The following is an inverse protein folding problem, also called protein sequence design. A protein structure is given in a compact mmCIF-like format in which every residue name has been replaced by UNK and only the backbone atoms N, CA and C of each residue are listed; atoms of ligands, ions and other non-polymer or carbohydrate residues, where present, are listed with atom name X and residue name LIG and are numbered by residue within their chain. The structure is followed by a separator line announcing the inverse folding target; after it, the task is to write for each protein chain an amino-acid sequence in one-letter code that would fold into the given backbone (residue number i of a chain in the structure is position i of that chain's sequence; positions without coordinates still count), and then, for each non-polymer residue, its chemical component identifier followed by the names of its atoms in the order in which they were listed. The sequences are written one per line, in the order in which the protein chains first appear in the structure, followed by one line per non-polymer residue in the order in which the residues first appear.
data_IF_958540542955
#
_entry.id   IF_958540542955
#
_cell.length_a   1.000
_cell.length_b   1.000
_cell.length_c   1.000
_cell.angle_alpha   90.00
_cell.angle_beta   90.00
_cell.angle_gamma   90.00
#
_symmetry.space_group_name_H-M   'P 1'
#
loop_
_entity.id
_entity.type
_entity.pdbx_description
1 polymer ?
#
# COMPACT_ATOMS: atom_id res chain seq x y z
N UNK A 1 -9.79 8.95 0.44
CA UNK A 1 -8.11 8.16 0.82
C UNK A 1 -7.77 6.89 -0.40
N UNK A 2 -9.14 6.06 0.36
CA UNK A 2 -8.57 4.52 -0.71
C UNK A 2 -8.12 4.85 -2.41
N UNK A 3 -9.45 5.38 -3.20
CA UNK A 3 -9.69 5.74 -3.96
C UNK A 3 -8.08 6.24 -4.90
N UNK A 4 -7.75 7.71 -3.99
CA UNK A 4 -6.32 8.26 -4.44
C UNK A 4 -5.17 7.28 -4.78
N UNK A 5 -5.06 6.30 -3.69
CA UNK A 5 -4.29 5.26 -3.37
C UNK A 5 -4.29 4.33 -4.61
N UNK A 6 -5.49 3.79 -5.10
CA UNK A 6 -5.61 3.11 -6.13
C UNK A 6 -4.66 3.70 -7.52
N UNK A 7 -5.49 5.12 -7.46
CA UNK A 7 -5.35 5.48 -8.65
C UNK A 7 -3.62 5.66 -8.56
N UNK A 8 -2.65 5.92 -7.57
CA UNK A 8 -1.59 5.93 -7.47
C UNK A 8 -0.71 5.01 -7.88
N UNK A 9 -1.16 3.76 -8.03
CA UNK A 9 -0.79 2.12 -8.67
C UNK A 9 -0.91 2.57 -10.30
N UNK A 10 -2.50 2.52 -10.60
CA UNK A 10 -2.66 2.87 -11.47
C UNK A 10 -1.46 3.97 -12.55
N UNK A 11 -1.55 4.86 -12.33
CA UNK A 11 -0.46 6.13 -12.80
C UNK A 11 1.11 5.27 -12.53
N UNK A 12 1.23 4.27 -12.31
CA UNK A 12 2.62 3.55 -12.30
C UNK A 12 2.58 2.32 -12.77
N UNK A 13 1.86 2.21 -13.79
CA UNK A 13 1.22 0.59 -14.30
C UNK A 13 1.41 -0.40 -13.43
N UNK A 14 1.02 -0.33 -12.13
CA UNK A 14 1.26 -1.60 -11.43
C UNK A 14 -0.05 -1.75 -11.27
N UNK A 15 -0.15 -3.26 -11.30
CA UNK A 15 -1.49 -4.37 -11.22
C UNK A 15 -1.73 -4.44 -9.50
N UNK A 16 -3.06 -4.26 -8.77
CA UNK A 16 -3.22 -4.91 -7.81
C UNK A 16 -4.11 -5.80 -8.21
N UNK A 17 -3.53 -7.35 -6.79
CA UNK A 17 -4.20 -8.24 -7.02
C UNK A 17 -5.25 -8.55 -5.61
N UNK A 18 -4.59 -7.73 -5.00
CA UNK A 18 -5.84 -7.94 -3.53
C UNK A 18 -5.45 -6.46 -2.92
N UNK A 19 -6.80 -6.03 -2.12
CA UNK A 19 -6.48 -5.27 -1.35
C UNK A 19 -7.42 -5.46 0.11
N UNK A 20 -7.01 -5.23 0.88
CA UNK A 20 -7.55 -5.44 2.38
C UNK A 20 -7.36 -4.13 2.98
N UNK A 21 -8.38 -3.57 3.58
CA UNK A 21 -9.07 -2.64 4.31
C UNK A 21 -9.01 -3.17 5.67
N UNK A 22 -8.40 -2.38 6.81
CA UNK A 22 -8.80 -2.64 7.86
C UNK A 22 -8.83 -0.81 8.93
N UNK A 23 -9.73 -1.09 9.95
CA UNK A 23 -10.19 0.39 10.22
C UNK A 23 -9.59 -0.26 11.64
N UNK A 24 -8.67 0.94 12.19
CA UNK A 24 -8.37 0.72 13.64
C UNK A 24 -9.29 1.84 14.36
N UNK A 25 -9.21 0.96 15.94
CA UNK A 25 -10.12 1.87 17.14
C UNK A 25 -9.86 2.93 17.19
N UNK A 26 -8.47 3.50 16.92
CA UNK A 26 -8.09 4.77 17.20
C UNK A 26 -8.65 5.72 15.87
N UNK A 27 -9.41 4.97 15.19
CA UNK A 27 -9.96 6.07 13.98
C UNK A 27 -8.40 5.92 12.97
N UNK A 28 -7.47 5.23 12.95
CA UNK A 28 -6.94 5.16 11.79
C UNK A 28 -6.94 3.47 11.16
N UNK A 29 -6.98 3.72 9.53
CA UNK A 29 -6.74 2.64 8.66
C UNK A 29 -5.69 2.62 7.95
N UNK A 30 -5.79 0.78 8.14
CA UNK A 30 -4.26 0.15 7.65
C UNK A 30 -4.64 -0.44 6.15
N UNK A 31 -4.31 -0.06 5.10
CA UNK A 31 -4.75 -0.83 3.55
C UNK A 31 -3.31 -1.58 3.01
N UNK A 32 -3.65 -2.64 3.14
CA UNK A 32 -2.87 -3.22 2.98
C UNK A 32 -2.91 -3.91 0.97
N UNK A 33 -1.88 -3.91 0.42
CA UNK A 33 -2.21 -4.26 -1.02
C UNK A 33 -0.93 -5.34 -1.41
N UNK A 34 -1.98 -6.05 -2.15
CA UNK A 34 -0.95 -6.50 -3.23
C UNK A 34 -1.01 -6.64 -4.63
N UNK A 35 0.26 -6.06 -5.07
CA UNK A 35 0.73 -5.50 -6.03
C UNK A 35 1.77 -6.58 -6.63
N UNK A 36 1.77 -6.80 -8.31
CA UNK A 36 2.97 -6.96 -8.97
C UNK A 36 3.99 -5.91 -9.37
N UNK A 37 4.91 -6.01 -9.13
CA UNK A 37 6.01 -5.16 -9.79
C UNK A 37 7.21 -5.67 -10.01
N UNK A 38 7.60 -5.20 -11.46
CA UNK A 38 8.33 -5.51 -12.28
C UNK A 38 9.92 -5.59 -11.58
N UNK A 39 10.32 -4.85 -10.64
CA UNK A 39 11.77 -4.44 -10.79
C UNK A 39 11.71 -3.57 -9.15
N UNK A 40 12.70 -3.45 -8.68
CA UNK A 40 12.64 -2.54 -7.18
C UNK A 40 12.63 -0.72 -7.44
N UNK A 41 12.84 -0.81 -8.46
CA UNK A 41 12.92 0.60 -8.84
C UNK A 41 10.93 0.82 -9.06
N UNK A 42 10.80 0.28 -9.65
CA UNK A 42 8.73 0.61 -9.54
C UNK A 42 8.77 0.07 -8.09
N UNK A 43 8.96 -0.42 -7.24
CA UNK A 43 8.71 -0.62 -5.69
C UNK A 43 9.13 0.34 -4.67
N UNK A 44 10.04 1.51 -5.61
CA UNK A 44 10.31 2.02 -4.80
C UNK A 44 9.56 3.44 -5.05
N UNK A 45 9.45 3.88 -6.67
CA UNK A 45 8.68 4.88 -6.94
C UNK A 45 7.27 4.52 -6.44
N UNK A 46 6.50 3.35 -6.14
CA UNK A 46 5.15 3.31 -6.16
C UNK A 46 5.22 3.79 -4.10
N UNK A 47 5.85 3.34 -3.49
CA UNK A 47 6.54 3.89 -2.32
C UNK A 47 6.39 5.04 -1.93
N UNK A 48 7.22 5.54 -2.65
CA UNK A 48 7.51 7.03 -2.44
C UNK A 48 6.33 8.21 -2.90
N UNK A 49 5.72 7.20 -3.88
CA UNK A 49 4.60 8.24 -4.73
C UNK A 49 3.10 7.85 -3.94
N UNK A 50 2.79 6.80 -2.71
CA UNK A 50 1.90 6.55 -1.92
C UNK A 50 2.04 7.34 -0.73
N UNK A 51 3.29 7.23 -0.21
CA UNK A 51 4.16 8.46 1.05
C UNK A 51 3.66 9.89 0.67
N UNK A 52 3.64 10.19 -0.44
CA UNK A 52 3.09 11.72 -0.48
C UNK A 52 1.93 11.98 -0.67
N UNK A 53 0.51 11.00 -1.07
CA UNK A 53 -0.76 11.53 -0.77
C UNK A 53 -0.83 11.70 0.69
N UNK A 54 -1.76 12.74 0.44
CA UNK A 54 -2.15 13.67 1.34
C UNK A 54 -3.04 13.09 2.36
N UNK A 55 -2.84 12.52 4.13
CA UNK A 55 -3.57 11.45 4.58
C UNK A 55 -2.78 10.08 5.06
N UNK A 56 -1.78 9.46 4.26
CA UNK A 56 -1.23 9.00 4.23
C UNK A 56 -0.18 9.48 5.29
N UNK A 57 0.11 8.17 6.48
CA UNK A 57 1.29 8.65 8.06
C UNK A 57 2.15 7.54 7.80
N UNK A 58 2.39 6.70 7.18
CA UNK A 58 3.43 5.24 6.63
C UNK A 58 3.50 4.99 5.62
N UNK A 59 4.31 3.87 4.69
CA UNK A 59 4.19 3.03 3.56
C UNK A 59 5.38 2.32 3.94
N UNK A 60 4.78 0.70 3.80
CA UNK A 60 6.09 -0.19 4.33
C UNK A 60 5.82 -1.01 3.25
N UNK A 61 7.05 -1.50 3.23
CA UNK A 61 6.57 -2.91 2.13
C UNK A 61 6.33 -4.45 3.22
N UNK A 62 6.00 -5.14 3.31
CA UNK A 62 5.46 -5.82 3.68
C UNK A 62 5.87 -7.24 3.18
N UNK A 63 6.58 -7.98 3.98
CA UNK A 63 7.41 -9.42 3.59
C UNK A 63 7.03 -10.39 4.15
N UNK A 64 6.18 -10.71 4.30
CA UNK A 64 5.28 -11.90 5.49
C UNK A 64 4.29 -11.55 5.95
N UNK A 65 3.04 -11.93 5.65
CA UNK A 65 2.24 -12.26 6.77
C UNK A 65 3.06 -12.51 7.90
N UNK A 66 2.92 -11.16 8.70
CA UNK A 66 2.98 -11.44 10.25
C UNK A 66 2.07 -12.62 10.98
N UNK A 67 2.65 -13.77 10.67
CA UNK A 67 2.15 -15.16 11.17
C UNK A 67 1.61 -14.33 12.79
N UNK A 68 0.22 -14.62 12.69
CA UNK A 68 -0.29 -13.77 14.05
C UNK A 68 0.20 -14.42 15.25
N UNK A 69 0.58 -14.31 16.29
CA UNK A 69 1.05 -14.27 17.63
C UNK A 69 1.21 -15.77 17.70
N UNK A 70 1.84 -16.11 17.77
CA UNK A 70 2.45 -17.58 19.03
C UNK A 70 2.81 -16.69 20.41
#
# INVERSE_FOLDING_TARGET
LLAHISQSFTDQGVNISQAHCRATEDGRAVNTFHALVKDLDQLKQVIRSLSRIKGVYSVDRVTSEAASGS
#
